data_IF_283156561238
#
_entry.id   IF_283156561238
#
_cell.length_a   1.000
_cell.length_b   1.000
_cell.length_c   1.000
_cell.angle_alpha   90.00
_cell.angle_beta   90.00
_cell.angle_gamma   90.00
#
_symmetry.space_group_name_H-M   'P 1'
#
loop_
_entity.id
_entity.type
_entity.pdbx_description
1 polymer ?
#
# COMPACT_ATOMS: atom_id res chain seq x y z
N UNK A 1 -15.05 50.23 38.92
CA UNK A 1 -16.10 49.62 39.99
C UNK A 1 -17.52 49.28 39.75
N UNK A 2 -17.69 48.22 40.25
CA UNK A 2 -19.37 47.55 39.95
C UNK A 2 -20.06 47.63 41.54
N UNK A 3 -21.50 47.64 41.44
CA UNK A 3 -22.18 47.66 42.15
C UNK A 3 -23.03 46.38 42.24
N UNK A 4 -23.14 45.51 43.45
CA UNK A 4 -23.95 44.10 43.36
C UNK A 4 -25.18 44.07 43.38
N UNK A 5 -25.66 45.29 42.64
CA UNK A 5 -26.85 45.02 42.23
C UNK A 5 -27.40 43.52 41.66
N UNK A 6 -29.01 43.55 40.98
CA UNK A 6 -29.67 42.50 40.19
C UNK A 6 -29.38 42.29 38.74
N UNK A 7 -28.69 43.41 38.28
CA UNK A 7 -27.40 43.39 37.20
C UNK A 7 -26.82 44.18 36.97
N UNK A 8 -25.89 44.35 38.34
CA UNK A 8 -24.46 44.68 38.36
C UNK A 8 -24.53 45.77 37.73
N UNK A 9 -24.35 47.48 38.43
CA UNK A 9 -24.53 48.38 37.95
C UNK A 9 -23.07 49.20 37.58
N UNK A 10 -22.56 49.32 37.00
CA UNK A 10 -21.56 50.43 36.57
C UNK A 10 -21.33 51.69 37.42
N UNK A 11 -20.43 51.64 38.34
CA UNK A 11 -20.14 52.65 38.94
C UNK A 11 -18.95 54.09 38.17
N UNK A 12 -18.24 53.18 37.88
CA UNK A 12 -17.15 53.71 37.32
C UNK A 12 -16.38 52.89 36.62
N UNK A 13 -15.71 53.09 35.29
CA UNK A 13 -15.37 52.24 34.20
C UNK A 13 -13.80 53.48 33.25
N UNK A 14 -13.04 52.80 33.30
CA UNK A 14 -11.67 53.56 32.33
C UNK A 14 -11.97 53.19 30.87
N UNK A 15 -11.77 54.14 29.91
CA UNK A 15 -12.40 53.73 27.88
C UNK A 15 -12.41 52.40 27.78
N UNK A 16 -11.15 51.44 28.49
CA UNK A 16 -10.81 50.06 28.09
C UNK A 16 -11.97 49.39 27.90
N UNK A 17 -13.04 49.83 28.93
CA UNK A 17 -14.29 48.75 29.98
C UNK A 17 -15.12 48.90 28.66
N UNK A 18 -15.31 50.23 28.35
CA UNK A 18 -16.45 50.33 27.31
C UNK A 18 -15.77 49.54 25.88
N UNK A 19 -14.74 49.70 25.49
CA UNK A 19 -13.92 49.59 24.06
C UNK A 19 -14.23 47.54 24.22
N UNK A 20 -14.07 47.03 25.01
CA UNK A 20 -14.32 45.53 25.18
C UNK A 20 -15.84 45.48 24.91
N UNK A 21 -16.90 46.19 25.36
CA UNK A 21 -18.00 46.46 24.86
C UNK A 21 -18.83 46.50 23.30
N UNK A 22 -17.50 46.92 22.70
CA UNK A 22 -17.55 47.93 21.38
C UNK A 22 -18.56 49.23 21.31
N UNK A 23 -18.50 49.82 22.72
CA UNK A 23 -18.98 51.02 22.82
C UNK A 23 -18.74 51.70 23.66
N UNK A 24 -18.77 53.29 22.90
CA UNK A 24 -18.30 54.59 24.60
C UNK A 24 -19.29 54.58 25.04
N UNK A 25 -18.61 55.37 26.10
CA UNK A 25 -19.63 55.27 27.24
C UNK A 25 -20.97 55.76 27.37
N UNK A 26 -20.87 56.85 26.62
CA UNK A 26 -22.56 57.51 26.31
C UNK A 26 -23.19 56.36 25.89
N UNK A 27 -22.70 55.93 24.42
CA UNK A 27 -23.79 54.61 24.31
C UNK A 27 -23.48 53.51 24.99
N UNK A 28 -22.70 53.18 26.26
CA UNK A 28 -23.03 52.15 27.13
C UNK A 28 -24.32 52.69 28.07
N UNK A 29 -23.95 54.25 28.38
CA UNK A 29 -25.22 54.27 29.46
C UNK A 29 -26.68 54.73 28.27
N UNK A 30 -26.93 55.06 27.58
CA UNK A 30 -27.81 54.87 26.37
C UNK A 30 -28.54 53.47 26.65
N UNK A 31 -27.59 52.42 26.02
CA UNK A 31 -28.10 51.05 25.63
C UNK A 31 -28.28 50.06 26.81
N UNK A 32 -27.36 50.47 27.60
CA UNK A 32 -27.60 49.24 28.65
C UNK A 32 -27.89 50.18 30.16
N UNK A 33 -27.96 51.42 30.31
CA UNK A 33 -28.46 52.32 31.50
C UNK A 33 -27.25 52.08 32.72
N UNK A 34 -26.28 51.78 32.16
CA UNK A 34 -24.91 51.06 33.20
C UNK A 34 -25.03 50.14 33.47
N UNK A 35 -26.05 48.83 33.19
CA UNK A 35 -26.28 47.61 33.75
C UNK A 35 -25.43 46.63 33.37
N UNK A 36 -24.04 45.85 33.57
CA UNK A 36 -22.84 45.22 33.10
C UNK A 36 -23.63 43.79 32.75
N UNK A 37 -24.62 43.15 33.54
CA UNK A 37 -25.31 41.85 33.14
C UNK A 37 -25.87 42.27 31.28
N UNK A 38 -26.38 43.37 31.33
CA UNK A 38 -27.21 43.63 29.56
C UNK A 38 -26.02 43.17 28.49
N UNK A 39 -25.16 43.44 28.53
CA UNK A 39 -23.88 43.15 27.64
C UNK A 39 -23.19 41.37 28.13
N UNK A 40 -23.63 40.75 29.25
CA UNK A 40 -22.83 39.35 29.33
C UNK A 40 -24.19 38.66 28.70
N UNK A 41 -23.38 37.30 28.11
CA UNK A 41 -23.99 36.44 27.17
C UNK A 41 -25.36 35.92 28.25
N UNK A 42 -26.34 35.43 27.52
CA UNK A 42 -27.45 35.16 28.18
C UNK A 42 -26.61 33.83 29.10
N UNK A 43 -26.22 32.95 29.18
CA UNK A 43 -25.95 31.71 29.34
C UNK A 43 -25.11 32.41 30.52
N UNK A 44 -23.98 33.07 30.29
CA UNK A 44 -23.37 33.75 31.65
C UNK A 44 -23.42 34.45 32.60
N UNK A 45 -24.82 34.92 32.21
CA UNK A 45 -25.33 35.66 33.49
C UNK A 45 -25.28 35.20 34.83
N UNK A 46 -26.08 33.82 35.21
CA UNK A 46 -26.39 33.49 36.42
C UNK A 46 -24.97 33.10 36.64
N UNK A 47 -23.99 32.70 36.10
CA UNK A 47 -22.81 32.02 36.35
C UNK A 47 -21.94 33.01 37.28
N UNK A 48 -22.32 34.45 36.25
CA UNK A 48 -21.33 35.21 36.83
C UNK A 48 -21.93 36.07 38.37
N UNK A 49 -22.83 36.22 38.14
CA UNK A 49 -23.92 36.78 39.56
C UNK A 49 -23.58 35.47 40.70
N UNK A 50 -23.52 34.17 40.60
CA UNK A 50 -22.99 33.31 41.43
C UNK A 50 -21.80 33.88 42.16
N UNK A 51 -20.70 33.95 41.38
CA UNK A 51 -19.40 34.10 41.49
C UNK A 51 -19.10 35.44 42.64
N UNK A 52 -19.58 36.89 42.43
CA UNK A 52 -19.99 37.75 43.18
C UNK A 52 -20.32 37.69 44.91
N UNK A 53 -21.52 36.68 44.46
CA UNK A 53 -22.27 36.36 46.08
C UNK A 53 -21.70 35.66 46.33
N UNK A 54 -20.58 34.38 46.13
CA UNK A 54 -19.51 33.49 46.71
C UNK A 54 -18.74 34.08 46.88
N UNK A 55 -18.44 34.92 46.39
CA UNK A 55 -17.04 36.28 46.68
C UNK A 55 -17.52 37.22 47.82
N UNK A 56 -18.65 37.44 47.97
CA UNK A 56 -19.15 38.32 49.32
C UNK A 56 -19.31 37.35 50.73
N UNK A 57 -19.75 36.19 50.24
CA UNK A 57 -20.03 35.09 51.14
C UNK A 57 -18.59 34.61 51.96
N UNK A 58 -17.58 34.19 51.03
CA UNK A 58 -16.80 33.81 51.38
C UNK A 58 -15.45 34.72 51.80
N UNK A 59 -15.19 36.03 50.96
CA UNK A 59 -14.00 36.76 51.49
C UNK A 59 -13.07 36.75 50.18
N UNK A 60 -13.12 35.74 49.26
CA UNK A 60 -12.22 35.56 48.34
C UNK A 60 -12.40 36.67 47.30
N UNK A 61 -11.64 37.02 46.64
CA UNK A 61 -11.49 38.09 45.36
C UNK A 61 -12.50 36.76 43.94
N UNK A 62 -13.17 37.54 43.37
CA UNK A 62 -14.17 36.74 42.01
C UNK A 62 -13.08 36.31 41.26
N UNK A 63 -12.69 35.51 40.49
CA UNK A 63 -11.83 35.20 39.67
C UNK A 63 -13.00 34.24 38.55
N UNK A 64 -13.61 34.77 37.48
CA UNK A 64 -14.17 33.76 36.53
C UNK A 64 -13.85 34.96 34.76
N UNK A 65 -14.22 33.72 34.34
CA UNK A 65 -14.39 33.80 32.45
C UNK A 65 -15.66 33.96 31.98
N UNK A 66 -16.37 34.77 31.28
CA UNK A 66 -17.68 34.71 30.62
C UNK A 66 -17.17 35.74 29.78
N UNK A 67 -18.31 35.43 28.68
CA UNK A 67 -18.72 36.21 27.49
C UNK A 67 -19.47 36.81 27.79
N UNK A 68 -18.57 38.32 26.57
CA UNK A 68 -19.76 39.47 26.63
C UNK A 68 -20.40 39.66 25.07
N UNK A 69 -21.11 40.96 25.27
CA UNK A 69 -21.64 40.28 23.42
C UNK A 69 -21.89 42.36 23.27
N UNK A 70 -20.73 42.37 21.89
CA UNK A 70 -20.52 44.02 21.64
C UNK A 70 -21.61 44.21 20.98
N UNK A 71 -21.96 45.09 20.64
CA UNK A 71 -22.84 46.29 19.79
C UNK A 71 -22.64 45.65 18.32
N UNK A 72 -21.95 44.97 18.04
CA UNK A 72 -22.08 44.88 16.29
C UNK A 72 -22.41 42.97 16.36
N UNK A 73 -22.66 42.63 17.82
CA UNK A 73 -23.01 41.09 17.87
C UNK A 73 -21.81 39.91 17.70
N UNK A 74 -20.27 40.99 17.78
CA UNK A 74 -19.28 40.10 18.19
C UNK A 74 -19.47 39.45 19.37
N UNK A 75 -18.97 38.16 20.10
CA UNK A 75 -18.83 37.47 21.30
C UNK A 75 -17.01 37.92 21.77
N UNK A 76 -16.78 38.34 22.91
CA UNK A 76 -15.48 38.89 23.31
C UNK A 76 -15.50 37.54 25.29
N UNK A 77 -14.64 36.78 24.79
CA UNK A 77 -14.16 36.37 26.34
C UNK A 77 -13.42 37.13 27.04
N UNK A 78 -14.11 37.43 28.48
CA UNK A 78 -13.40 38.33 29.41
C UNK A 78 -12.90 37.36 30.32
N UNK A 79 -12.07 37.72 31.13
CA UNK A 79 -11.30 37.29 32.23
C UNK A 79 -11.60 38.39 33.38
N UNK A 80 -12.14 37.98 34.50
CA UNK A 80 -12.23 39.14 35.61
C UNK A 80 -11.79 38.74 36.60
N UNK A 81 -11.29 39.40 37.58
CA UNK A 81 -11.02 39.28 38.38
C UNK A 81 -11.22 40.96 39.60
N UNK A 82 -11.95 40.72 40.34
CA UNK A 82 -12.85 41.77 41.12
C UNK A 82 -12.63 41.79 42.40
N UNK A 83 -12.67 42.45 43.43
CA UNK A 83 -12.69 42.29 44.90
C UNK A 83 -13.45 43.25 45.42
N UNK A 84 -14.07 42.99 46.68
CA UNK A 84 -14.59 44.05 47.55
C UNK A 84 -14.22 45.17 47.63
N UNK A 85 -14.36 46.35 47.58
CA UNK A 85 -13.80 47.38 48.09
C UNK A 85 -14.56 48.27 49.24
N UNK A 86 -15.73 47.65 49.24
CA UNK A 86 -16.26 48.76 50.50
C UNK A 86 -18.47 48.19 50.07
N UNK A 87 -19.07 49.33 50.66
CA UNK A 87 -20.67 48.89 50.67
C UNK A 87 -20.76 50.50 50.21
N UNK A 88 -21.78 50.97 49.65
CA UNK A 88 -22.33 52.12 48.91
C UNK A 88 -24.34 51.81 49.43
N UNK A 89 -23.93 52.90 50.12
CA UNK A 89 -25.96 52.54 50.93
C UNK A 89 -26.78 51.57 51.08
N UNK A 90 -25.84 50.84 51.78
CA UNK A 90 -25.61 48.98 52.09
C UNK A 90 -25.67 47.72 51.21
N UNK A 91 -25.21 48.55 50.27
CA UNK A 91 -24.92 47.85 48.55
C UNK A 91 -23.31 47.29 48.36
N UNK A 92 -22.95 46.30 47.72
CA UNK A 92 -21.56 45.96 47.97
C UNK A 92 -21.04 46.36 46.74
N UNK A 93 -20.09 46.90 46.79
CA UNK A 93 -18.86 47.63 46.11
C UNK A 93 -18.05 47.05 45.43
N UNK A 94 -17.65 46.21 43.95
CA UNK A 94 -16.67 45.56 43.90
C UNK A 94 -15.51 46.45 42.67
N UNK A 95 -14.25 46.44 43.10
CA UNK A 95 -13.21 46.39 41.95
C UNK A 95 -12.70 45.17 41.16
N UNK A 96 -13.11 45.88 39.53
CA UNK A 96 -12.49 44.41 39.14
C UNK A 96 -11.43 45.25 37.62
N UNK A 97 -10.70 43.97 37.28
CA UNK A 97 -9.90 44.15 36.08
C UNK A 97 -10.91 43.54 35.01
N UNK A 98 -10.76 43.10 33.86
CA UNK A 98 -11.39 42.91 32.67
C UNK A 98 -10.15 42.58 31.84
N UNK A 99 -9.78 41.31 31.19
CA UNK A 99 -8.66 41.09 30.24
C UNK A 99 -9.55 40.34 29.47
N UNK A 100 -9.17 41.20 27.51
CA UNK A 100 -9.99 40.20 26.95
C UNK A 100 -9.41 39.04 26.48
N UNK A 101 -9.23 37.98 26.55
CA UNK A 101 -8.48 36.50 26.38
C UNK A 101 -9.29 36.28 25.49
N UNK A 102 -9.77 36.52 24.38
CA UNK A 102 -10.43 36.30 23.44
C UNK A 102 -9.60 35.15 22.38
N UNK A 103 -8.36 35.97 22.53
CA UNK A 103 -7.32 35.22 21.27
C UNK A 103 -6.59 34.80 21.99
N UNK A 104 -6.52 34.07 23.35
CA UNK A 104 -5.92 33.29 23.76
C UNK A 104 -6.83 31.81 23.80
N UNK A 105 -8.03 31.73 23.91
CA UNK A 105 -8.94 31.22 24.14
C UNK A 105 -9.17 30.64 22.45
N UNK A 106 -9.51 31.05 21.69
CA UNK A 106 -9.26 31.31 20.24
C UNK A 106 -8.11 30.37 19.67
N UNK A 107 -7.40 31.09 19.90
CA UNK A 107 -5.67 29.91 19.43
C UNK A 107 -5.87 28.58 20.32
N UNK A 108 -6.42 28.08 21.13
CA UNK A 108 -6.14 27.14 22.17
C UNK A 108 -7.40 26.08 21.58
N UNK A 109 -8.71 26.66 21.33
CA UNK A 109 -9.70 25.94 20.42
C UNK A 109 -8.85 25.52 19.11
N UNK A 110 -8.39 26.86 18.40
CA UNK A 110 -7.81 26.04 16.90
C UNK A 110 -7.00 24.75 17.14
N UNK A 111 -6.02 24.63 17.88
CA UNK A 111 -5.43 23.81 18.20
C UNK A 111 -5.76 22.40 18.52
N UNK A 112 -6.60 22.42 19.40
CA UNK A 112 -7.42 21.76 20.21
C UNK A 112 -8.04 20.63 18.72
N UNK A 113 -8.68 21.64 18.09
CA UNK A 113 -9.22 21.14 16.96
C UNK A 113 -8.48 20.46 15.70
N UNK A 114 -7.34 20.81 15.39
CA UNK A 114 -6.14 20.76 14.60
C UNK A 114 -5.40 19.22 15.56
N UNK A 115 -5.22 18.89 16.68
CA UNK A 115 -5.16 18.03 16.80
C UNK A 115 -6.11 17.18 16.98
N UNK A 116 -7.29 17.12 17.04
CA UNK A 116 -8.44 16.15 16.80
C UNK A 116 -8.83 16.17 15.39
N UNK A 117 -8.55 16.58 14.01
CA UNK A 117 -8.57 16.50 13.16
C UNK A 117 -7.25 15.50 12.96
N UNK A 118 -5.92 15.58 13.55
CA UNK A 118 -4.93 15.10 13.10
C UNK A 118 -5.18 13.78 13.46
N UNK A 119 -5.65 13.38 13.83
CA UNK A 119 -6.18 12.03 14.86
C UNK A 119 -6.75 11.43 14.06
N UNK A 120 -7.99 11.97 13.64
CA UNK A 120 -9.02 11.49 12.66
C UNK A 120 -8.58 11.04 11.82
N UNK A 121 -7.43 11.32 11.06
CA UNK A 121 -6.73 11.46 9.87
C UNK A 121 -6.37 9.96 9.90
N UNK A 122 -5.38 10.14 10.94
CA UNK A 122 -4.49 8.85 11.23
C UNK A 122 -4.99 7.59 11.60
N UNK A 123 -6.51 7.76 12.09
CA UNK A 123 -7.19 6.57 12.72
C UNK A 123 -8.11 6.11 11.01
N UNK A 124 -8.81 6.81 10.45
CA UNK A 124 -9.04 6.62 9.06
C UNK A 124 -8.16 5.74 7.92
N UNK A 125 -7.13 6.42 8.19
CA UNK A 125 -6.09 5.64 6.92
C UNK A 125 -5.32 4.36 7.37
N UNK A 126 -6.15 3.45 8.31
CA UNK A 126 -5.22 2.50 8.91
C UNK A 126 -4.13 2.50 9.46
N UNK A 127 -3.15 3.87 9.56
CA UNK A 127 -1.87 3.72 9.60
C UNK A 127 -1.24 3.65 10.90
N UNK A 128 -0.46 3.13 11.05
CA UNK A 128 0.56 3.43 12.42
C UNK A 128 1.24 4.32 12.21
N UNK A 129 1.06 5.62 12.74
CA UNK A 129 1.92 6.50 12.98
C UNK A 129 3.01 6.27 14.75
N UNK A 130 4.44 6.88 14.14
CA UNK A 130 5.62 6.87 15.26
C UNK A 130 6.13 8.10 15.13
N UNK A 131 6.17 8.28 16.53
CA UNK A 131 7.59 9.26 16.84
C UNK A 131 8.57 8.64 17.82
N UNK A 132 10.07 9.31 17.37
CA UNK A 132 11.11 8.72 18.06
C UNK A 132 11.83 10.37 18.37
N UNK A 133 12.00 10.27 19.85
CA UNK A 133 12.54 11.32 20.50
C UNK A 133 14.48 10.88 20.33
N UNK A 134 15.07 12.13 19.87
CA UNK A 134 16.49 11.49 20.13
C UNK A 134 17.31 12.21 21.30
N UNK A 135 16.69 12.79 22.17
CA UNK A 135 16.64 13.55 23.26
C UNK A 135 16.36 12.54 24.45
N UNK A 136 14.91 12.01 24.22
CA UNK A 136 15.38 11.29 25.55
C UNK A 136 14.83 9.50 25.56
N UNK A 137 15.25 9.03 24.04
CA UNK A 137 15.67 8.21 23.33
C UNK A 137 14.34 6.90 23.45
N UNK A 138 13.09 7.92 23.14
CA UNK A 138 12.07 7.25 23.37
C UNK A 138 11.38 6.96 21.56
N UNK A 139 10.73 5.91 21.78
CA UNK A 139 9.50 5.69 20.54
C UNK A 139 7.98 5.35 20.74
N UNK A 140 7.27 6.40 20.52
CA UNK A 140 6.05 6.25 20.98
C UNK A 140 5.03 6.04 19.77
N UNK A 141 4.14 5.08 19.31
CA UNK A 141 3.26 4.97 18.42
C UNK A 141 1.87 5.07 18.75
N UNK A 142 1.43 5.04 17.51
CA UNK A 142 -0.67 5.25 17.88
C UNK A 142 -0.70 3.88 18.15
N UNK A 143 -1.85 4.01 18.86
CA UNK A 143 -2.85 2.49 19.75
C UNK A 143 -2.61 1.31 18.42
N UNK A 144 -2.62 1.83 17.56
CA UNK A 144 -3.15 0.74 16.51
C UNK A 144 -1.38 -0.24 16.66
N UNK A 145 -0.20 0.44 16.93
CA UNK A 145 0.90 -0.64 16.93
C UNK A 145 0.77 -1.65 17.56
N UNK A 146 -0.60 -1.34 18.92
CA UNK A 146 -0.23 -2.46 20.22
C UNK A 146 -0.94 -3.16 20.17
N UNK A 147 -2.37 -2.85 19.06
CA UNK A 147 -3.14 -3.91 18.79
C UNK A 147 -2.57 -4.87 17.77
N UNK A 148 -2.10 -4.16 17.01
CA UNK A 148 -1.66 -4.87 15.91
C UNK A 148 -0.22 -5.98 16.11
N UNK A 149 0.69 -5.39 17.15
CA UNK A 149 1.75 -5.62 17.35
C UNK A 149 1.81 -6.66 19.15
N UNK A 150 0.65 -6.80 19.99
CA UNK A 150 0.82 -6.89 20.96
C UNK A 150 1.93 -6.59 21.43
N UNK A 151 2.53 -5.02 21.42
CA UNK A 151 3.62 -4.70 22.13
C UNK A 151 3.37 -3.41 22.74
N UNK A 152 4.30 -2.68 23.61
CA UNK A 152 3.89 -1.51 24.50
C UNK A 152 3.99 -0.59 23.37
N UNK A 153 2.91 0.37 22.91
CA UNK A 153 2.94 1.64 22.43
C UNK A 153 4.43 2.70 22.70
N UNK A 154 4.68 2.72 23.83
CA UNK A 154 6.06 3.02 24.10
C UNK A 154 7.09 2.57 24.71
N UNK A 155 8.29 3.17 23.81
CA UNK A 155 9.85 2.30 23.91
C UNK A 155 10.31 2.83 24.18
N UNK A 156 10.83 3.03 25.73
CA UNK A 156 11.74 3.62 26.05
C UNK A 156 13.54 3.04 25.76
N UNK A 157 14.39 3.56 26.01
CA UNK A 157 15.85 3.87 25.07
C UNK A 157 15.57 2.45 23.95
N UNK A 158 14.83 3.02 23.25
CA UNK A 158 14.88 2.56 21.34
C UNK A 158 16.16 1.33 20.82
N UNK A 159 17.07 2.81 21.29
CA UNK A 159 18.45 2.27 20.74
C UNK A 159 18.98 1.27 21.04
N UNK A 160 19.00 0.48 22.49
CA UNK A 160 19.26 -0.54 23.08
C UNK A 160 17.72 -2.07 22.74
N UNK A 161 16.72 -1.37 21.95
CA UNK A 161 15.68 -2.15 21.81
C UNK A 161 15.59 -2.43 20.50
N UNK A 162 16.48 -1.66 19.42
CA UNK A 162 16.51 -2.28 17.74
C UNK A 162 16.32 -3.35 17.49
N UNK A 163 16.96 -4.25 18.19
CA UNK A 163 16.94 -5.73 17.69
C UNK A 163 15.33 -6.65 18.05
N UNK A 164 14.67 -5.84 19.06
CA UNK A 164 13.45 -6.09 19.05
C UNK A 164 12.80 -6.53 17.83
N UNK A 165 12.88 -4.91 17.00
CA UNK A 165 12.35 -4.73 15.54
C UNK A 165 13.09 -5.16 14.38
N UNK A 166 14.12 -5.84 14.59
CA UNK A 166 15.07 -6.89 13.95
C UNK A 166 14.23 -8.40 13.55
N UNK A 167 14.19 -8.38 14.83
CA UNK A 167 13.50 -9.61 15.55
C UNK A 167 12.16 -10.20 15.21
N UNK A 168 11.79 -8.69 14.08
CA UNK A 168 10.53 -9.15 13.29
C UNK A 168 10.40 -9.07 11.97
N UNK A 169 11.74 -8.71 11.26
CA UNK A 169 12.03 -8.82 10.18
C UNK A 169 12.77 -10.06 9.38
N UNK A 170 12.43 -10.19 8.29
CA UNK A 170 13.05 -11.22 7.54
C UNK A 170 14.39 -10.46 6.96
N UNK A 171 16.36 -11.33 7.52
CA UNK A 171 17.55 -11.00 7.51
C UNK A 171 17.70 -9.69 6.15
N UNK A 172 16.79 -10.30 5.14
CA UNK A 172 16.93 -9.31 4.21
C UNK A 172 16.46 -7.84 4.37
N UNK A 173 15.02 -8.06 4.68
CA UNK A 173 14.53 -6.41 4.83
C UNK A 173 15.22 -6.10 6.40
N UNK A 174 16.02 -6.42 7.35
CA UNK A 174 16.87 -6.08 8.27
C UNK A 174 17.98 -4.79 7.52
N UNK A 175 18.53 -5.67 7.09
CA UNK A 175 19.54 -5.26 5.81
C UNK A 175 19.09 -3.63 5.58
N UNK A 176 18.08 -3.60 4.76
CA UNK A 176 17.37 -2.52 4.45
C UNK A 176 17.13 -1.41 5.14
N UNK A 177 16.35 -1.94 6.48
CA UNK A 177 16.21 -0.69 7.46
C UNK A 177 17.74 -0.49 8.13
N UNK A 178 18.37 -1.48 8.25
CA UNK A 178 19.67 -0.67 8.68
C UNK A 178 20.46 0.21 8.17
N UNK A 179 20.28 0.30 7.15
CA UNK A 179 20.57 1.26 5.11
C UNK A 179 20.03 2.55 5.70
N UNK A 180 18.71 2.33 5.74
CA UNK A 180 17.67 3.83 6.20
C UNK A 180 18.39 4.24 7.50
N UNK A 181 18.75 3.80 8.44
CA UNK A 181 18.66 4.51 9.54
C UNK A 181 20.42 5.20 9.66
N UNK A 182 21.17 4.48 8.90
CA UNK A 182 22.52 4.76 8.31
C UNK A 182 22.52 6.62 7.37
N UNK A 183 21.63 5.99 6.62
CA UNK A 183 21.09 7.58 6.07
C UNK A 183 20.75 8.76 6.90
N UNK A 184 19.55 8.36 7.62
CA UNK A 184 19.08 9.23 8.41
C UNK A 184 20.45 10.11 9.51
N UNK A 185 21.08 9.13 9.37
CA UNK A 185 22.21 9.77 10.50
C UNK A 185 23.33 10.57 9.42
N UNK A 186 23.28 10.12 8.64
CA UNK A 186 24.24 11.15 7.49
C UNK A 186 23.23 12.64 7.14
N UNK A 187 22.37 12.58 7.78
CA UNK A 187 21.68 13.53 7.14
C UNK A 187 20.67 13.88 6.55
N UNK A 188 20.33 12.32 5.55
CA UNK A 188 18.74 12.40 5.15
C UNK A 188 17.65 12.53 5.55
N UNK A 189 17.16 14.06 5.57
CA UNK A 189 15.35 14.16 6.24
C UNK A 189 14.50 13.55 5.87
N UNK A 190 14.29 12.85 4.70
CA UNK A 190 12.97 11.56 4.95
C UNK A 190 13.75 11.14 3.63
N UNK A 191 13.02 9.41 4.30
CA UNK A 191 13.12 7.94 3.53
C UNK A 191 11.79 7.03 3.93
N UNK A 192 11.72 6.53 2.28
CA UNK A 192 10.62 5.90 2.29
C UNK A 192 11.72 4.23 2.05
N UNK A 193 10.65 3.36 2.28
CA UNK A 193 10.98 1.59 2.37
C UNK A 193 9.72 1.03 2.41
N UNK A 194 10.42 -0.01 1.87
CA UNK A 194 8.92 -1.69 2.18
C UNK A 194 9.47 -2.90 2.45
N UNK A 195 9.18 -3.29 3.66
CA UNK A 195 9.45 -4.84 4.30
C UNK A 195 8.21 -4.97 4.54
N UNK A 196 8.92 -6.77 4.92
CA UNK A 196 7.57 -7.19 5.83
C UNK A 196 8.09 -7.16 7.38
N UNK A 197 6.91 -7.13 7.97
CA UNK A 197 7.30 -7.13 9.38
C UNK A 197 6.51 -8.70 10.03
N UNK A 198 6.77 -9.27 11.03
CA UNK A 198 6.17 -10.59 11.56
C UNK A 198 4.57 -9.79 12.14
N UNK A 199 3.63 -9.83 12.08
CA UNK A 199 2.42 -9.66 12.88
C UNK A 199 1.86 -11.18 13.53
N UNK A 200 2.01 -11.16 15.05
CA UNK A 200 1.48 -12.51 15.90
C UNK A 200 0.57 -13.70 15.14
N UNK A 201 -0.42 -12.81 14.45
CA UNK A 201 -1.66 -13.86 14.07
C UNK A 201 -1.47 -13.79 12.35
N UNK A 202 -1.14 -12.90 11.87
CA UNK A 202 -1.23 -13.14 10.50
C UNK A 202 0.28 -13.53 9.41
N UNK A 203 1.14 -13.62 10.37
CA UNK A 203 2.41 -13.82 9.93
C UNK A 203 3.38 -12.52 9.09
N UNK A 204 4.02 -12.60 8.12
CA UNK A 204 4.78 -11.60 7.47
C UNK A 204 3.98 -10.81 6.78
N UNK A 205 3.51 -9.29 7.08
CA UNK A 205 3.06 -8.64 5.72
C UNK A 205 3.66 -7.51 5.33
N UNK A 206 3.54 -7.37 4.24
CA UNK A 206 4.29 -6.25 3.49
C UNK A 206 3.82 -4.60 4.37
N UNK A 207 4.86 -4.01 4.72
CA UNK A 207 4.34 -2.75 4.90
C UNK A 207 5.36 -1.30 4.28
N UNK A 208 4.78 -0.56 3.81
CA UNK A 208 5.32 0.66 3.84
C UNK A 208 5.80 1.49 4.75
N UNK A 209 7.00 1.86 4.70
CA UNK A 209 7.45 2.62 5.72
C UNK A 209 8.04 4.20 5.45
N UNK A 210 7.58 5.32 5.94
CA UNK A 210 8.13 6.66 5.81
C UNK A 210 8.21 7.58 6.89
N UNK A 211 9.35 8.54 6.83
CA UNK A 211 9.45 8.76 8.24
C UNK A 211 10.47 10.24 7.48
N UNK A 212 10.12 11.33 8.45
CA UNK A 212 11.12 12.63 7.96
C UNK A 212 11.48 13.03 9.40
N UNK A 213 12.40 13.31 9.56
CA UNK A 213 13.46 14.26 10.83
C UNK A 213 12.78 15.48 10.94
N UNK A 214 12.65 15.88 12.02
CA UNK A 214 12.92 17.46 12.71
C UNK A 214 14.41 17.67 13.21
N UNK A 215 14.25 18.64 12.79
CA UNK A 215 16.17 19.29 13.19
C UNK A 215 15.73 20.92 13.88
N UNK A 216 16.86 21.08 14.89
CA UNK A 216 17.07 22.38 15.61
C UNK A 216 17.53 23.10 14.69
N UNK A 217 17.67 24.70 14.98
CA UNK A 217 18.14 25.47 14.01
C UNK A 217 19.57 25.15 14.01
N UNK A 218 20.70 24.60 14.91
CA UNK A 218 21.90 23.83 14.86
C UNK A 218 22.21 22.52 13.61
N UNK A 219 20.82 22.13 12.90
CA UNK A 219 20.92 20.70 12.02
C UNK A 219 20.51 19.77 12.90
N UNK A 220 20.71 19.73 13.92
CA UNK A 220 20.88 18.45 14.75
C UNK A 220 19.34 17.64 14.76
N UNK A 221 18.99 16.54 14.88
CA UNK A 221 17.66 16.08 14.58
C UNK A 221 17.50 15.97 15.55
N UNK A 222 16.43 15.98 15.84
CA UNK A 222 15.54 16.27 17.77
C UNK A 222 14.40 15.08 17.28
N UNK A 223 13.59 15.03 16.52
CA UNK A 223 12.42 13.83 16.05
C UNK A 223 13.02 13.44 15.01
N UNK A 224 12.21 11.96 14.71
CA UNK A 224 11.69 10.98 13.79
C UNK A 224 10.07 10.84 13.72
N UNK A 225 9.49 11.35 13.28
CA UNK A 225 8.39 10.87 12.69
C UNK A 225 7.80 10.33 11.55
N UNK A 226 6.84 9.08 11.75
CA UNK A 226 6.90 8.21 10.36
C UNK A 226 5.51 7.92 10.25
N UNK A 227 5.25 6.97 9.66
CA UNK A 227 3.79 6.43 9.50
C UNK A 227 4.11 4.40 8.80
N UNK A 228 3.70 4.03 9.56
CA UNK A 228 3.58 2.52 8.58
C UNK A 228 2.41 2.39 8.02
N UNK A 229 2.07 1.65 6.70
CA UNK A 229 0.96 1.62 6.53
C UNK A 229 0.92 -0.11 5.93
N UNK A 230 0.20 -0.51 6.32
CA UNK A 230 0.13 -2.18 5.47
C UNK A 230 -0.43 -2.22 4.05
N UNK A 231 0.64 -2.84 3.51
CA UNK A 231 0.55 -2.85 1.75
C UNK A 231 0.13 -4.54 1.41
N UNK A 232 0.36 -5.41 2.52
CA UNK A 232 -0.04 -6.78 2.01
C UNK A 232 -1.01 -7.11 1.25
N UNK A 233 -2.06 -6.37 1.13
CA UNK A 233 -3.31 -6.34 0.10
C UNK A 233 -2.89 -6.01 -1.51
N UNK A 234 -2.29 -4.68 -1.13
CA UNK A 234 -2.22 -4.34 -2.32
C UNK A 234 -0.87 -4.93 -3.06
N UNK A 235 -0.21 -5.53 -2.18
CA UNK A 235 1.19 -6.20 -2.93
C UNK A 235 0.34 -7.67 -3.48
N UNK A 236 -0.51 -8.35 -2.37
CA UNK A 236 -1.08 -9.28 -3.26
C UNK A 236 -1.82 -9.26 -4.58
N UNK A 237 -2.64 -7.95 -4.56
CA UNK A 237 -3.28 -7.67 -5.74
C UNK A 237 -2.54 -6.86 -6.79
N UNK A 238 -1.53 -6.77 -6.86
CA UNK A 238 -0.64 -6.59 -7.93
C UNK A 238 0.31 -7.56 -8.41
N UNK A 239 0.38 -8.51 -7.31
CA UNK A 239 1.22 -9.87 -8.08
C UNK A 239 0.21 -10.62 -8.51
N UNK A 240 -1.03 -10.87 -8.08
CA UNK A 240 -2.01 -11.52 -8.95
C UNK A 240 -2.68 -11.12 -10.03
N UNK A 241 -2.59 -9.48 -10.18
CA UNK A 241 -2.85 -9.20 -11.71
C UNK A 241 -1.66 -9.01 -12.64
N UNK A 242 -0.31 -9.12 -12.00
CA UNK A 242 0.79 -9.05 -12.92
C UNK A 242 0.75 -10.54 -13.27
N UNK A 243 0.74 -11.78 -12.46
CA UNK A 243 0.38 -13.28 -13.24
C UNK A 243 -0.63 -13.53 -14.10
N UNK A 244 -2.03 -12.78 -13.68
CA UNK A 244 -3.10 -12.44 -14.59
C UNK A 244 -2.91 -12.42 -16.09
N UNK A 245 -2.12 -10.66 -15.76
CA UNK A 245 -1.77 -10.15 -17.26
C UNK A 245 -0.18 -11.22 -18.04
N UNK A 246 0.49 -11.98 -17.18
CA UNK A 246 1.65 -12.60 -17.76
C UNK A 246 1.38 -14.09 -18.22
N UNK A 247 0.06 -14.64 -17.80
CA UNK A 247 -0.17 -15.95 -18.34
C UNK A 247 -1.02 -16.20 -19.18
N UNK A 248 -1.51 -17.69 -19.32
CA UNK A 248 -2.89 -17.83 -20.16
C UNK A 248 -3.71 -18.35 -19.65
N UNK A 249 -5.23 -17.68 -19.23
CA UNK A 249 -5.70 -17.97 -18.02
C UNK A 249 -6.84 -19.61 -18.29
N UNK A 250 -6.49 -20.01 -19.40
CA UNK A 250 -6.82 -21.22 -19.40
C UNK A 250 -5.76 -22.71 -18.96
N UNK A 251 -4.55 -22.55 -19.81
CA UNK A 251 -3.15 -23.41 -19.37
C UNK A 251 -2.34 -22.66 -18.13
N UNK A 252 -2.66 -21.45 -17.70
CA UNK A 252 -1.51 -21.43 -16.33
C UNK A 252 0.23 -20.96 -16.94
N UNK A 253 0.27 -21.07 -18.15
CA UNK A 253 1.51 -20.74 -18.69
C UNK A 253 1.76 -19.24 -19.07
N UNK A 254 2.85 -19.02 -19.68
CA UNK A 254 3.02 -17.67 -20.17
C UNK A 254 2.42 -17.32 -21.70
N UNK A 255 1.62 -16.09 -21.75
CA UNK A 255 0.54 -15.82 -22.32
C UNK A 255 1.11 -15.59 -23.48
N UNK A 256 1.01 -15.18 -24.71
CA UNK A 256 2.13 -14.80 -26.14
C UNK A 256 2.89 -13.62 -25.76
N UNK A 257 2.15 -12.54 -25.08
CA UNK A 257 2.82 -11.27 -25.03
C UNK A 257 3.83 -11.42 -23.92
N UNK A 258 3.49 -12.08 -23.04
CA UNK A 258 5.10 -12.90 -22.35
C UNK A 258 5.90 -13.49 -23.07
N UNK A 259 5.03 -14.68 -23.61
CA UNK A 259 6.16 -15.35 -24.04
C UNK A 259 7.07 -14.87 -25.20
N UNK A 260 6.40 -13.88 -25.65
CA UNK A 260 7.58 -12.78 -26.95
C UNK A 260 8.71 -11.81 -25.83
N UNK A 261 8.25 -11.40 -25.29
CA UNK A 261 8.82 -10.64 -24.57
C UNK A 261 10.36 -11.62 -23.33
N UNK A 262 9.88 -12.39 -23.07
CA UNK A 262 10.62 -13.20 -22.26
C UNK A 262 12.14 -14.06 -23.42
N UNK A 263 11.41 -14.48 -24.07
CA UNK A 263 12.34 -14.81 -25.36
C UNK A 263 12.92 -13.67 -26.06
N UNK A 264 12.45 -12.73 -25.89
CA UNK A 264 13.39 -11.67 -26.51
C UNK A 264 14.40 -10.92 -25.86
N UNK A 265 14.11 -11.26 -24.11
CA UNK A 265 15.14 -10.53 -23.12
C UNK A 265 16.37 -11.56 -23.64
N UNK A 266 15.94 -13.12 -23.14
CA UNK A 266 16.90 -14.23 -23.15
C UNK A 266 17.80 -14.25 -23.92
N UNK A 267 17.22 -13.68 -25.49
CA UNK A 267 18.43 -13.94 -26.58
C UNK A 267 19.22 -12.71 -26.61
N UNK A 268 19.13 -11.85 -25.49
CA UNK A 268 20.57 -10.70 -25.52
C UNK A 268 21.41 -10.77 -24.75
N UNK A 269 21.77 -12.32 -23.97
CA UNK A 269 22.22 -12.82 -23.05
C UNK A 269 23.46 -13.35 -24.36
N UNK A 270 23.21 -13.71 -25.51
CA UNK A 270 23.77 -14.41 -26.53
C UNK A 270 24.48 -15.85 -26.10
N UNK A 271 23.78 -16.38 -25.68
CA UNK A 271 23.98 -17.89 -25.34
C UNK A 271 22.94 -19.06 -26.44
N UNK A 272 23.23 -20.20 -26.70
CA UNK A 272 22.47 -21.10 -27.80
C UNK A 272 21.76 -21.76 -26.68
N UNK A 273 20.52 -21.07 -27.86
CA UNK A 273 18.79 -21.55 -27.43
C UNK A 273 18.56 -22.30 -28.69
N UNK A 274 17.01 -23.29 -28.29
CA UNK A 274 16.15 -23.58 -29.69
C UNK A 274 14.92 -23.23 -29.41
N UNK A 275 14.23 -22.38 -30.37
CA UNK A 275 12.70 -21.95 -30.29
C UNK A 275 12.34 -23.74 -30.79
N UNK A 276 11.29 -23.31 -30.38
CA UNK A 276 9.77 -25.21 -30.48
C UNK A 276 8.94 -24.36 -30.78
N UNK A 277 8.20 -24.65 -31.95
CA UNK A 277 6.84 -24.16 -32.12
C UNK A 277 6.31 -25.52 -31.99
N UNK A 278 5.20 -25.40 -31.28
CA UNK A 278 4.58 -27.07 -31.17
C UNK A 278 2.94 -26.56 -31.52
N UNK A 279 2.22 -27.09 -32.67
CA UNK A 279 0.70 -27.43 -33.24
C UNK A 279 -0.27 -28.77 -32.93
N UNK A 280 -1.38 -28.83 -32.35
CA UNK A 280 -2.02 -29.68 -32.35
C UNK A 280 -2.68 -30.05 -33.23
N UNK A 281 -2.23 -31.27 -33.79
CA UNK A 281 -2.87 -31.87 -34.91
C UNK A 281 -4.31 -31.89 -34.55
N UNK A 282 -4.98 -31.47 -35.75
CA UNK A 282 -6.63 -32.38 -36.34
C UNK A 282 -7.49 -30.92 -34.58
N UNK A 283 -6.75 -30.39 -34.09
CA UNK A 283 -7.65 -29.86 -32.61
C UNK A 283 -9.47 -29.51 -32.87
N UNK A 284 -9.51 -28.67 -33.89
CA UNK A 284 -10.73 -28.56 -34.41
C UNK A 284 -11.57 -29.70 -34.58
N UNK A 285 -11.33 -30.72 -35.22
CA UNK A 285 -11.85 -31.98 -35.02
C UNK A 285 -12.53 -32.40 -33.74
N UNK A 286 -11.61 -32.33 -32.54
CA UNK A 286 -11.65 -32.38 -31.21
C UNK A 286 -12.86 -31.68 -30.59
N UNK A 287 -12.71 -30.11 -30.80
CA UNK A 287 -14.05 -29.65 -30.90
C UNK A 287 -15.50 -29.25 -31.52
N UNK A 288 -15.17 -30.05 -32.43
CA UNK A 288 -16.27 -30.05 -33.68
C UNK A 288 -16.78 -31.60 -32.98
N UNK A 289 -16.31 -32.57 -32.54
CA UNK A 289 -16.96 -33.87 -32.20
C UNK A 289 -17.10 -33.96 -30.88
N UNK A 290 -16.46 -33.32 -29.53
CA UNK A 290 -16.46 -33.69 -28.46
C UNK A 290 -16.92 -32.02 -27.72
N UNK A 291 -17.07 -31.36 -28.50
CA UNK A 291 -17.36 -30.06 -27.93
C UNK A 291 -16.06 -29.51 -27.16
N UNK A 292 -16.03 -27.97 -27.21
CA UNK A 292 -15.00 -26.88 -26.33
C UNK A 292 -14.13 -27.25 -25.50
N UNK A 293 -15.42 -27.89 -24.30
CA UNK A 293 -15.26 -28.12 -23.11
C UNK A 293 -14.02 -29.01 -23.20
N UNK A 294 -14.12 -30.00 -23.90
CA UNK A 294 -13.22 -31.43 -24.11
C UNK A 294 -12.03 -30.91 -25.02
N UNK A 295 -12.12 -29.49 -25.80
CA UNK A 295 -10.79 -29.49 -26.72
C UNK A 295 -9.82 -28.42 -25.39
N UNK A 296 -10.24 -27.86 -24.61
CA UNK A 296 -10.29 -26.60 -23.26
C UNK A 296 -9.30 -28.12 -22.61
N UNK A 297 -10.13 -29.36 -22.25
CA UNK A 297 -9.17 -29.99 -21.34
C UNK A 297 -7.58 -30.90 -21.97
N UNK A 298 -7.86 -31.12 -23.51
CA UNK A 298 -6.97 -31.20 -24.32
C UNK A 298 -5.88 -30.25 -24.47
N UNK A 299 -5.74 -28.54 -24.48
CA UNK A 299 -5.07 -27.84 -24.42
C UNK A 299 -4.35 -27.61 -23.15
N UNK A 300 -5.13 -27.92 -21.94
CA UNK A 300 -4.72 -27.59 -20.58
C UNK A 300 -3.93 -29.18 -20.62
N UNK A 301 -4.38 -30.87 -20.78
CA UNK A 301 -3.33 -31.70 -21.11
C UNK A 301 -1.89 -31.39 -21.14
N UNK A 302 -1.71 -30.41 -22.69
CA UNK A 302 -0.50 -30.73 -23.36
C UNK A 302 0.07 -29.52 -22.65
N UNK A 303 -0.62 -28.42 -22.54
CA UNK A 303 0.06 -27.27 -20.89
C UNK A 303 1.18 -27.78 -20.21
N UNK A 304 0.52 -28.90 -19.71
CA UNK A 304 1.44 -29.70 -18.70
C UNK A 304 1.83 -30.48 -18.46
N UNK A 305 1.87 -31.09 -20.24
CA UNK A 305 2.84 -31.97 -20.55
C UNK A 305 4.14 -30.95 -20.67
N UNK A 306 3.92 -30.05 -21.40
CA UNK A 306 5.19 -29.24 -21.86
C UNK A 306 6.31 -28.67 -20.99
N UNK A 307 5.18 -28.41 -19.84
CA UNK A 307 5.97 -28.11 -18.00
C UNK A 307 6.64 -29.14 -17.59
N UNK A 308 6.03 -30.49 -18.13
CA UNK A 308 6.83 -31.48 -16.87
C UNK A 308 8.19 -32.16 -17.88
N UNK A 309 8.04 -32.15 -19.38
CA UNK A 309 9.15 -32.42 -20.47
C UNK A 309 10.55 -30.95 -20.35
N UNK A 310 9.79 -30.18 -19.99
CA UNK A 310 10.67 -28.73 -20.17
C UNK A 310 11.56 -28.58 -18.89
N UNK A 311 12.44 -27.85 -18.75
CA UNK A 311 13.06 -27.43 -17.08
C UNK A 311 12.50 -26.26 -16.94
N UNK A 312 12.48 -26.13 -15.19
CA UNK A 312 11.46 -25.04 -14.82
C UNK A 312 12.07 -23.53 -15.06
N UNK A 313 13.39 -23.48 -15.65
CA UNK A 313 14.54 -22.37 -16.53
C UNK A 313 14.21 -22.17 -17.77
N UNK A 314 13.77 -23.28 -19.00
CA UNK A 314 12.59 -22.87 -19.92
C UNK A 314 11.66 -22.39 -19.81
N UNK A 315 11.10 -21.48 -21.23
CA UNK A 315 9.78 -20.80 -21.30
C UNK A 315 9.10 -21.52 -22.37
N UNK A 316 8.20 -21.80 -21.35
CA UNK A 316 7.39 -22.21 -22.32
C UNK A 316 5.99 -21.43 -22.30
N UNK A 317 4.84 -21.06 -22.98
CA UNK A 317 3.58 -20.02 -23.75
C UNK A 317 3.48 -21.14 -24.80
N UNK A 318 1.55 -19.94 -24.57
CA UNK A 318 0.49 -20.64 -25.47
C UNK A 318 0.25 -19.44 -26.24
N UNK A 319 0.74 -19.09 -27.96
CA UNK A 319 0.50 -17.58 -28.25
C UNK A 319 -0.96 -18.16 -29.01
N UNK A 320 -2.01 -19.02 -29.04
CA UNK A 320 -3.32 -18.91 -29.40
C UNK A 320 -3.79 -20.33 -29.99
N UNK A 321 -4.98 -20.26 -29.10
CA UNK A 321 -5.79 -21.65 -30.56
C UNK A 321 -4.93 -22.71 -29.57
N UNK A 322 -4.53 -23.60 -30.27
CA UNK A 322 -3.92 -24.59 -30.46
C UNK A 322 -2.59 -24.79 -30.35
N UNK A 323 -1.71 -23.46 -30.60
CA UNK A 323 -0.39 -22.94 -30.40
C UNK A 323 0.38 -22.81 -29.42
N UNK A 324 1.73 -23.54 -29.29
CA UNK A 324 2.40 -23.31 -28.54
C UNK A 324 3.78 -23.05 -28.69
N UNK A 325 4.52 -22.50 -27.65
CA UNK A 325 6.18 -22.03 -27.80
C UNK A 325 6.78 -22.03 -26.95
N UNK A 326 7.92 -22.92 -26.96
CA UNK A 326 9.06 -23.14 -25.91
C UNK A 326 10.53 -22.43 -26.12
N UNK A 327 10.77 -22.14 -25.25
CA UNK A 327 12.54 -21.52 -25.37
C UNK A 327 13.62 -22.47 -24.53
N UNK A 328 13.75 -23.45 -25.37
CA UNK A 328 15.16 -24.43 -24.39
C UNK A 328 16.27 -23.09 -24.25
N UNK A 329 16.60 -23.27 -23.15
CA UNK A 329 17.78 -22.31 -23.02
C UNK A 329 19.27 -23.34 -22.98
N UNK A 330 19.86 -22.94 -23.11
CA UNK A 330 21.55 -23.00 -22.86
C UNK A 330 21.79 -24.57 -23.50
N UNK A 331 21.14 -24.66 -24.66
CA UNK A 331 21.72 -26.15 -25.38
C UNK A 331 22.71 -25.86 -25.96
N UNK A 332 24.14 -27.08 -25.37
CA UNK A 332 24.82 -27.38 -25.61
C UNK A 332 25.08 -27.62 -27.47
N UNK A 333 26.41 -27.29 -27.65
CA UNK A 333 27.16 -27.15 -28.62
C UNK A 333 27.07 -28.89 -29.51
N UNK A 334 27.16 -29.69 -28.50
CA UNK A 334 28.39 -30.82 -28.93
C UNK A 334 27.04 -32.20 -28.78
N UNK A 335 26.10 -32.41 -28.15
CA UNK A 335 25.12 -32.79 -27.73
C UNK A 335 23.37 -32.56 -27.48
N UNK A 336 23.61 -31.45 -27.33
CA UNK A 336 22.34 -30.24 -27.18
C UNK A 336 21.35 -30.89 -28.04
N UNK A 337 21.70 -30.36 -29.08
CA UNK A 337 20.05 -30.91 -30.14
C UNK A 337 19.66 -32.47 -30.26
N UNK A 338 20.35 -33.37 -30.23
CA UNK A 338 20.25 -34.46 -29.97
C UNK A 338 19.73 -34.65 -29.20
N UNK A 339 19.75 -34.48 -27.62
CA UNK A 339 19.03 -34.23 -26.34
C UNK A 339 17.73 -33.90 -26.76
N UNK A 340 17.64 -32.73 -27.37
CA UNK A 340 16.52 -31.43 -27.74
C UNK A 340 15.34 -32.66 -28.38
N UNK A 341 16.15 -33.18 -29.66
CA UNK A 341 15.36 -33.97 -30.60
C UNK A 341 14.69 -35.28 -29.59
N UNK A 342 15.28 -36.02 -28.63
CA UNK A 342 15.33 -36.89 -28.20
C UNK A 342 13.52 -36.57 -26.78
N UNK A 343 14.39 -35.06 -26.29
CA UNK A 343 12.43 -34.29 -25.45
C UNK A 343 11.64 -34.08 -26.33
N UNK A 344 11.50 -33.96 -27.83
CA UNK A 344 10.50 -33.95 -28.51
C UNK A 344 10.11 -35.08 -29.08
N UNK A 345 10.69 -36.37 -29.38
CA UNK A 345 10.52 -37.36 -29.37
C UNK A 345 9.55 -37.60 -28.23
N UNK A 346 9.70 -37.72 -27.10
CA UNK A 346 9.28 -38.01 -25.66
C UNK A 346 8.25 -37.72 -25.72
N UNK A 347 7.78 -35.96 -25.98
CA UNK A 347 6.63 -35.30 -25.86
C UNK A 347 5.74 -36.09 -27.01
N UNK A 348 5.67 -36.23 -27.93
CA UNK A 348 4.99 -36.89 -28.79
C UNK A 348 4.23 -37.80 -28.39
N UNK A 349 5.01 -38.54 -27.57
CA UNK A 349 4.79 -40.36 -26.86
C UNK A 349 3.88 -40.14 -25.61
N UNK A 350 4.02 -38.60 -25.17
CA UNK A 350 3.31 -38.64 -23.29
C UNK A 350 2.32 -38.16 -23.86
N UNK A 351 2.12 -37.07 -24.58
CA UNK A 351 0.69 -36.75 -25.79
C UNK A 351 -0.38 -37.82 -25.90
N UNK A 352 0.52 -38.92 -26.80
CA UNK A 352 -0.44 -40.13 -27.28
C UNK A 352 -0.97 -40.77 -26.31
N UNK A 353 -0.34 -40.56 -25.18
CA UNK A 353 -0.98 -41.54 -23.77
C UNK A 353 -1.83 -40.62 -22.88
N UNK A 354 -1.70 -39.68 -23.35
CA UNK A 354 -2.70 -38.62 -22.36
C UNK A 354 -4.12 -38.95 -22.33
N UNK A 355 -4.84 -39.78 -21.78
CA UNK A 355 -5.92 -40.03 -21.31
C UNK A 355 -7.20 -39.06 -21.17
N UNK A 356 -8.51 -39.11 -21.57
CA UNK A 356 -9.43 -37.59 -21.57
C UNK A 356 -10.67 -38.60 -21.41
N UNK A 357 -10.83 -39.33 -21.27
CA UNK A 357 -11.97 -40.34 -20.84
C UNK A 357 -12.75 -40.47 -22.44
N UNK A 358 -12.13 -39.83 -23.65
CA UNK A 358 -12.70 -40.23 -24.84
C UNK A 358 -11.52 -41.45 -25.85
N UNK A 359 -12.63 -41.59 -26.69
CA UNK A 359 -11.47 -42.45 -27.84
C UNK A 359 -10.85 -41.02 -28.77
N UNK A 360 -9.52 -40.37 -28.09
CA UNK A 360 -9.06 -39.25 -28.89
C UNK A 360 -7.50 -39.56 -28.57
N UNK A 361 -6.72 -39.16 -29.31
CA UNK A 361 -5.24 -39.05 -29.44
C UNK A 361 -5.30 -37.99 -29.47
N UNK A 362 -4.31 -37.30 -28.84
CA UNK A 362 -3.72 -36.37 -28.58
C UNK A 362 -2.43 -36.38 -29.56
N UNK A 363 -2.17 -35.61 -30.49
CA UNK A 363 -1.53 -35.06 -31.62
C UNK A 363 -0.24 -34.18 -32.00
N UNK A 364 0.73 -33.95 -32.20
CA UNK A 364 0.99 -32.39 -31.93
C UNK A 364 2.23 -32.75 -33.10
N UNK A 365 2.44 -31.46 -34.14
CA UNK A 365 3.56 -31.37 -34.72
C UNK A 365 4.35 -30.08 -34.44
N UNK A 366 5.87 -30.51 -34.38
CA UNK A 366 6.58 -29.63 -33.72
C UNK A 366 7.88 -29.08 -34.87
N UNK A 367 7.65 -27.55 -34.63
CA UNK A 367 9.03 -26.95 -35.94
C UNK A 367 9.95 -26.85 -34.41
N UNK A 368 11.34 -26.52 -34.84
CA UNK A 368 12.78 -26.42 -33.97
C UNK A 368 13.40 -25.21 -34.72
N UNK A 369 13.79 -24.13 -34.61
CA UNK A 369 14.56 -22.90 -35.22
C UNK A 369 15.68 -23.10 -33.71
N UNK A 370 17.13 -22.88 -34.41
CA UNK A 370 18.25 -22.71 -33.32
C UNK A 370 18.66 -21.24 -33.17
N UNK A 371 18.96 -20.59 -32.28
CA UNK A 371 19.61 -19.16 -32.03
C UNK A 371 21.29 -19.62 -31.79
N UNK A 372 22.28 -18.91 -32.21
CA UNK A 372 21.74 -17.97 -33.37
C UNK A 372 22.27 -18.26 -34.64
N UNK A 373 22.42 -19.78 -35.26
CA UNK A 373 22.00 -20.52 -36.49
C UNK A 373 20.75 -19.66 -37.13
N UNK A 374 19.78 -19.56 -36.72
CA UNK A 374 18.43 -19.76 -37.76
C UNK A 374 17.83 -18.16 -37.55
N UNK A 375 18.55 -17.41 -36.58
CA UNK A 375 18.01 -16.05 -36.56
C UNK A 375 17.99 -15.59 -35.18
N UNK A 376 18.14 -14.20 -35.24
CA UNK A 376 18.88 -12.96 -33.78
C UNK A 376 17.81 -12.46 -33.43
N UNK A 377 16.25 -13.06 -33.62
CA UNK A 377 14.87 -12.47 -33.21
C UNK A 377 14.12 -13.16 -33.00
N UNK A 378 13.45 -13.23 -31.81
CA UNK A 378 12.10 -13.95 -31.46
C UNK A 378 11.45 -14.06 -32.92
N UNK A 379 11.24 -12.74 -33.96
CA UNK A 379 10.40 -13.05 -35.14
C UNK A 379 11.32 -13.52 -36.06
N UNK A 380 12.50 -13.93 -35.84
CA UNK A 380 13.22 -14.41 -37.46
C UNK A 380 13.12 -15.94 -36.50
N UNK A 381 13.15 -16.14 -35.81
CA UNK A 381 13.35 -17.79 -35.00
C UNK A 381 11.85 -18.42 -35.27
N UNK A 382 10.71 -17.71 -34.39
CA UNK A 382 9.50 -17.98 -34.89
C UNK A 382 8.79 -18.12 -36.41
N UNK A 383 9.22 -17.48 -37.19
CA UNK A 383 9.34 -17.62 -39.00
C UNK A 383 9.70 -19.09 -39.39
N UNK A 384 11.05 -19.65 -38.66
CA UNK A 384 11.81 -20.60 -39.02
C UNK A 384 11.47 -21.69 -38.08
N UNK A 385 11.12 -21.93 -37.08
CA UNK A 385 10.51 -22.90 -36.84
C UNK A 385 9.14 -22.87 -37.33
N UNK A 386 7.99 -22.29 -37.25
CA UNK A 386 7.07 -22.35 -38.45
C UNK A 386 7.32 -22.74 -39.67
N UNK A 387 8.03 -22.21 -40.20
CA UNK A 387 8.66 -23.11 -41.90
C UNK A 387 8.61 -24.50 -41.57
N UNK A 388 9.68 -25.29 -40.26
CA UNK A 388 9.86 -25.96 -40.18
C UNK A 388 8.44 -27.35 -39.94
N UNK A 389 7.44 -26.59 -38.95
CA UNK A 389 6.38 -26.99 -38.46
C UNK A 389 5.38 -27.49 -39.88
N UNK A 390 5.43 -26.70 -40.70
CA UNK A 390 4.11 -26.80 -41.78
C UNK A 390 5.03 -27.95 -42.50
N UNK A 391 6.15 -28.17 -42.84
CA UNK A 391 6.73 -29.04 -43.31
C UNK A 391 6.01 -30.54 -42.73
N UNK A 392 6.50 -30.61 -41.97
CA UNK A 392 5.69 -31.53 -40.84
C UNK A 392 4.26 -31.84 -41.31
N UNK A 393 3.40 -30.56 -40.86
CA UNK A 393 1.90 -30.69 -41.40
C UNK A 393 1.78 -31.34 -42.51
N UNK A 394 2.72 -31.17 -43.53
CA UNK A 394 2.73 -31.77 -45.20
C UNK A 394 2.80 -32.95 -45.39
N UNK A 395 3.86 -33.68 -44.35
CA UNK A 395 4.73 -34.81 -44.42
C UNK A 395 3.99 -36.28 -43.64
N UNK A 396 2.94 -35.91 -42.83
CA UNK A 396 2.12 -36.93 -42.20
C UNK A 396 1.82 -36.49 -40.69
N UNK A 397 2.08 -35.57 -40.34
CA UNK A 397 1.99 -34.83 -38.45
C UNK A 397 2.51 -35.30 -37.64
N UNK A 398 2.32 -35.55 -36.27
CA UNK A 398 2.81 -36.11 -35.11
C UNK A 398 4.46 -36.16 -35.42
N UNK A 399 5.34 -35.30 -35.59
CA UNK A 399 6.76 -35.24 -35.43
C UNK A 399 7.28 -34.03 -35.78
N UNK A 400 8.33 -33.81 -35.39
CA UNK A 400 9.20 -32.94 -35.48
C UNK A 400 10.16 -32.90 -36.34
N UNK A 401 10.28 -31.58 -36.70
CA UNK A 401 11.81 -30.78 -37.58
C UNK A 401 12.22 -29.69 -37.04
N UNK A 402 13.86 -29.74 -37.35
CA UNK A 402 14.61 -28.86 -36.94
C UNK A 402 14.99 -28.03 -38.49
N UNK A 403 14.51 -26.87 -38.36
CA UNK A 403 14.58 -26.29 -39.34
C UNK A 403 16.31 -25.95 -40.76
N UNK A 404 16.08 -26.15 -41.88
CA UNK A 404 17.42 -26.70 -42.09
C UNK A 404 17.97 -28.17 -42.47
N UNK A 405 17.02 -28.76 -41.53
CA UNK A 405 17.28 -30.15 -41.47
C UNK A 405 16.43 -31.33 -42.93
N UNK A 406 16.69 -32.26 -42.87
CA UNK A 406 15.74 -33.39 -43.66
C UNK A 406 14.77 -33.86 -42.23
N UNK A 407 13.33 -33.99 -42.79
CA UNK A 407 12.86 -34.38 -41.68
C UNK A 407 12.70 -35.94 -41.36
N UNK A 408 12.95 -36.46 -39.74
CA UNK A 408 12.72 -38.02 -39.92
C UNK A 408 11.74 -38.57 -40.34
N UNK A 409 11.46 -39.18 -41.27
CA UNK A 409 10.56 -39.86 -41.24
C UNK A 409 10.49 -41.13 -40.34
N UNK A 410 9.88 -41.27 -39.79
CA UNK A 410 9.51 -42.41 -38.96
C UNK A 410 9.30 -44.05 -40.07
N UNK A 411 10.37 -45.07 -40.12
CA UNK A 411 10.11 -46.08 -40.52
C UNK A 411 9.44 -46.93 -39.60
N UNK A 412 8.10 -47.08 -39.75
CA UNK A 412 7.15 -48.11 -39.94
C UNK A 412 7.42 -49.44 -39.45
N UNK A 413 8.18 -49.55 -38.26
CA UNK A 413 7.86 -51.06 -37.53
C UNK A 413 7.28 -51.50 -37.11
N UNK A 414 6.05 -52.12 -38.41
CA UNK A 414 5.00 -52.86 -37.96
C UNK A 414 5.20 -54.12 -36.82
N UNK A 415 4.37 -54.36 -35.92
CA UNK A 415 5.39 -55.81 -35.27
C UNK A 415 4.69 -56.37 -36.46
N UNK A 416 5.63 -57.70 -37.20
CA UNK A 416 5.09 -58.69 -37.84
C UNK A 416 4.30 -59.71 -37.17
N UNK A 417 3.18 -59.73 -37.54
CA UNK A 417 1.75 -60.51 -37.05
C UNK A 417 2.86 -62.08 -37.44
N UNK A 418 2.43 -62.88 -36.10
CA UNK A 418 3.35 -64.63 -35.87
C UNK A 418 1.82 -64.62 -35.73
N UNK A 419 1.52 -65.23 -37.30
CA UNK A 419 0.70 -66.75 -37.47
C UNK A 419 1.57 -67.17 -37.46
N UNK A 420 1.25 -68.60 -35.93
CA UNK A 420 1.86 -69.57 -35.96
C UNK A 420 0.74 -70.48 -35.16
N UNK A 421 -0.15 -71.28 -36.33
CA UNK A 421 -1.00 -72.54 -36.11
C UNK A 421 -1.66 -72.42 -34.18
#
# INVERSE_FOLDING_TARGET
RLELTDNLRVLWANAGFYALAGRSHAEYEQDVHDEALLVVHPDDRAHLLGAFRSSLASNIPVHTEYRILRRDGGVVWIYLQASLVGHRDGVPVFQGVFVDVSKQKNTMRALELEQQRNRIVAELTNDIIFEYDYDTDEMTCSERYETIFHKPRVIPNYRRHQDNLLNMLLPEDAKTLQEAYRRIEQGVDSYALTLRLLQPEAGYQWYSIRFRSIRDETGRAIKLIGQLTNIHHQKLEEDRLRHEASTDLLTQIYNKITTEHLVSLELQEGRNHALIVVDLDKFKYANDTFGHLFGDSVIKAVAATLRATFRATDIVGRTGGDEFVVLAKDISLSDGLETLKAKCRRLSVELAHVSLGQDYVISASIGISLFPRDGKTYAELFAKADAALYQIKNTGRGHFAVYGEVPETETKALPSGGKGM
#
